data_IF_770090342633
#
_entry.id   IF_770090342633
#
_cell.length_a   1.000
_cell.length_b   1.000
_cell.length_c   1.000
_cell.angle_alpha   90.00
_cell.angle_beta   90.00
_cell.angle_gamma   90.00
#
_symmetry.space_group_name_H-M   'P 1'
#
loop_
_entity.id
_entity.type
_entity.pdbx_description
1 polymer ?
#
# COMPACT_ATOMS: atom_id res chain seq x y z
N UNK A 1 9.48 -0.12 -6.37
CA UNK A 1 8.90 -0.65 -5.02
C UNK A 1 7.70 -1.46 -5.94
N UNK A 2 6.66 -1.91 -5.02
CA UNK A 2 5.48 -2.08 -5.44
C UNK A 2 4.56 -1.96 -4.86
N UNK A 3 2.84 -2.49 -5.23
CA UNK A 3 1.79 -2.16 -4.62
C UNK A 3 0.75 -3.43 -5.03
N UNK A 4 -0.02 -4.09 -4.29
CA UNK A 4 -0.90 -5.20 -4.71
C UNK A 4 -2.43 -4.70 -3.63
N UNK A 5 -3.44 -4.44 -3.88
CA UNK A 5 -4.45 -4.15 -2.96
C UNK A 5 -5.93 -4.51 -3.44
N UNK A 6 -6.81 -3.82 -2.57
CA UNK A 6 -8.15 -4.32 -3.37
C UNK A 6 -8.67 -2.91 -3.26
N UNK A 7 -8.85 -1.85 -4.18
CA UNK A 7 -9.29 -0.87 -3.73
C UNK A 7 -11.13 -0.86 -3.68
N UNK A 8 -11.83 -1.90 -4.12
CA UNK A 8 -13.50 -1.73 -4.44
C UNK A 8 -13.60 -1.43 -5.90
N UNK A 9 -15.42 -1.42 -5.58
CA UNK A 9 -16.11 -1.45 -4.44
C UNK A 9 -15.92 -3.00 -4.20
N UNK A 10 -16.04 -3.96 -4.97
CA UNK A 10 -15.76 -5.13 -4.96
C UNK A 10 -14.62 -6.09 -5.28
N UNK A 11 -14.21 -7.33 -4.42
CA UNK A 11 -13.13 -7.73 -4.69
C UNK A 11 -12.21 -8.32 -3.50
N UNK A 12 -13.26 -8.00 -2.57
CA UNK A 12 -12.86 -8.37 -0.60
C UNK A 12 -13.15 -9.56 -0.95
N UNK A 13 -12.47 -9.72 0.49
CA UNK A 13 -13.02 -11.23 1.27
C UNK A 13 -12.57 -10.87 2.56
N UNK A 14 -12.81 -12.13 3.33
CA UNK A 14 -13.32 -11.39 4.90
C UNK A 14 -11.92 -11.52 5.28
N UNK A 15 -10.79 -12.09 4.75
CA UNK A 15 -9.02 -12.13 4.55
C UNK A 15 -8.67 -11.04 4.21
N UNK A 16 -8.92 -10.30 3.25
CA UNK A 16 -8.70 -9.24 2.40
C UNK A 16 -9.72 -8.07 2.34
N UNK A 17 -10.32 -7.66 3.25
CA UNK A 17 -11.10 -6.89 2.89
C UNK A 17 -11.23 -5.63 1.72
N UNK A 18 -11.82 -5.16 1.13
CA UNK A 18 -11.65 -3.98 0.34
C UNK A 18 -11.19 -2.50 1.46
N UNK A 19 -10.02 -2.16 0.93
CA UNK A 19 -9.42 -0.98 1.61
C UNK A 19 -8.02 -2.03 1.68
N UNK A 20 -7.63 -3.32 1.58
CA UNK A 20 -6.71 -3.95 2.45
C UNK A 20 -5.34 -3.50 1.02
N UNK A 21 -4.02 -2.83 1.22
CA UNK A 21 -2.86 -2.76 0.56
C UNK A 21 -1.83 -3.47 1.26
N UNK A 22 -0.80 -3.85 -0.04
CA UNK A 22 0.57 -4.34 0.73
C UNK A 22 1.36 -3.00 0.30
N UNK A 23 2.13 -2.74 0.23
CA UNK A 23 3.69 -1.66 0.00
C UNK A 23 4.72 -2.76 0.18
N UNK A 24 5.48 -2.53 -0.94
CA UNK A 24 6.68 -3.12 -0.70
C UNK A 24 7.93 -2.59 -1.08
N UNK A 25 9.10 -2.40 -0.88
CA UNK A 25 9.98 -1.39 -0.97
C UNK A 25 11.72 -2.52 -0.82
N UNK A 26 11.88 -2.57 -2.11
CA UNK A 26 13.10 -3.34 -2.10
C UNK A 26 14.24 -2.64 -2.47
N UNK A 27 15.27 -2.86 -1.94
CA UNK A 27 16.92 -2.04 -1.81
C UNK A 27 17.83 -2.94 -1.78
N UNK A 28 19.05 -2.65 -1.93
CA UNK A 28 20.45 -4.00 -2.36
C UNK A 28 20.49 -4.13 -0.55
N UNK A 29 19.82 -3.57 0.84
CA UNK A 29 20.27 -3.81 1.81
C UNK A 29 19.52 -5.08 2.54
N UNK A 30 17.90 -4.28 2.05
CA UNK A 30 16.49 -4.72 2.65
C UNK A 30 15.56 -4.64 1.73
N UNK A 31 14.18 -5.64 1.92
CA UNK A 31 13.31 -5.24 1.77
C UNK A 31 12.03 -5.45 2.90
N UNK A 32 11.86 -4.02 2.57
CA UNK A 32 10.80 -4.10 3.95
C UNK A 32 8.94 -4.07 3.36
N UNK A 33 8.18 -4.86 3.49
CA UNK A 33 6.73 -4.77 3.12
C UNK A 33 6.19 -4.24 4.48
N UNK A 34 5.21 -3.82 4.01
CA UNK A 34 3.98 -3.03 5.14
C UNK A 34 2.23 -3.32 4.38
N UNK A 35 1.57 -4.28 5.36
CA UNK A 35 -0.08 -4.10 5.19
C UNK A 35 -0.22 -2.85 5.14
N UNK A 36 -1.70 -2.02 4.47
CA UNK A 36 -2.24 -1.56 5.05
C UNK A 36 -3.64 -1.07 4.71
N UNK A 37 -4.66 -0.57 5.74
CA UNK A 37 -5.83 -1.09 5.42
C UNK A 37 -6.52 0.30 5.55
N UNK A 38 -6.99 0.82 4.54
CA UNK A 38 -7.65 2.40 3.67
C UNK A 38 -9.06 1.78 3.75
N UNK A 39 -9.97 2.32 4.37
CA UNK A 39 -11.41 1.31 3.93
C UNK A 39 -11.89 3.08 3.51
N UNK A 40 -11.72 3.48 2.71
CA UNK A 40 -12.15 5.08 1.67
C UNK A 40 -12.71 4.09 0.45
N UNK A 41 -13.37 5.12 -0.99
CA UNK A 41 -13.92 5.17 -1.72
C UNK A 41 -12.30 4.87 -2.59
N UNK A 42 -12.82 4.27 -3.91
CA UNK A 42 -12.07 3.72 -4.83
C UNK A 42 -10.81 4.71 -5.25
N UNK A 43 -11.00 6.20 -5.14
CA UNK A 43 -10.29 7.27 -5.80
C UNK A 43 -9.12 7.50 -4.56
N UNK A 44 -9.59 7.75 -3.38
CA UNK A 44 -8.87 8.15 -2.21
C UNK A 44 -8.79 7.10 -1.50
N UNK A 45 -8.77 5.81 -1.74
CA UNK A 45 -7.87 4.81 -1.74
C UNK A 45 -6.24 4.80 -2.36
N UNK A 46 -6.46 4.77 -3.98
CA UNK A 46 -5.29 4.78 -5.08
C UNK A 46 -4.31 6.06 -4.35
N UNK A 47 -5.26 7.23 -3.92
CA UNK A 47 -4.12 8.68 -3.40
C UNK A 47 -3.28 7.80 -2.47
N UNK A 48 -3.86 7.52 -1.02
CA UNK A 48 -3.69 7.05 0.09
C UNK A 48 -2.57 5.98 -0.41
N UNK A 49 -2.82 5.07 -0.72
CA UNK A 49 -1.69 4.38 -1.75
C UNK A 49 -0.39 4.66 -1.99
N UNK A 50 -0.65 5.48 -3.17
CA UNK A 50 0.68 6.34 -3.81
C UNK A 50 0.94 6.92 -2.41
N UNK A 51 0.58 7.98 -1.45
CA UNK A 51 1.05 8.77 -0.77
C UNK A 51 1.77 7.47 0.28
N UNK A 52 1.71 6.92 1.06
CA UNK A 52 2.14 5.42 1.85
C UNK A 52 3.51 4.96 0.54
N UNK A 53 3.33 4.66 -0.51
CA UNK A 53 4.27 4.28 -0.96
C UNK A 53 5.54 4.65 -0.99
N UNK A 54 5.28 6.63 -1.38
CA UNK A 54 6.16 7.54 -1.30
C UNK A 54 6.93 7.55 -0.03
N UNK A 55 6.21 8.08 0.79
CA UNK A 55 6.48 8.08 2.21
C UNK A 55 7.51 7.06 2.95
N UNK A 56 7.11 5.67 2.57
CA UNK A 56 8.06 4.77 2.67
C UNK A 56 9.15 5.05 1.84
N UNK A 57 9.62 5.52 0.37
CA UNK A 57 10.94 5.57 -0.48
C UNK A 57 11.29 6.70 0.23
N UNK A 58 10.80 7.65 0.31
CA UNK A 58 11.45 9.06 1.44
C UNK A 58 12.12 8.51 2.50
N UNK A 59 11.37 7.74 3.41
CA UNK A 59 12.17 7.71 4.48
C UNK A 59 13.46 6.47 4.30
N UNK A 60 13.53 5.91 3.03
CA UNK A 60 14.78 5.47 2.76
C UNK A 60 15.63 5.98 2.21
N UNK A 61 15.54 6.80 1.15
CA UNK A 61 16.15 7.60 0.48
C UNK A 61 16.77 8.81 1.29
N UNK A 62 16.36 9.23 2.53
CA UNK A 62 16.75 10.34 3.51
C UNK A 62 17.48 9.58 5.20
N UNK A 63 17.21 8.52 5.04
CA UNK A 63 17.84 7.88 5.70
C UNK A 63 19.44 7.48 5.76
#
# INVERSE_FOLDING_TARGET
FATTGVAGPSGGSREKPVGTVYVALASEREIKVKKLFFPSDRETFKQLVAQAAFEMLRRKLIS
#
